data_IF_193468925577
#
_entry.id   IF_193468925577
#
_cell.length_a   1.000
_cell.length_b   1.000
_cell.length_c   1.000
_cell.angle_alpha   90.00
_cell.angle_beta   90.00
_cell.angle_gamma   90.00
#
_symmetry.space_group_name_H-M   'P 1'
#
loop_
_entity.id
_entity.type
_entity.pdbx_description
1 polymer ?
#
# COMPACT_ATOMS: atom_id res chain seq x y z
N UNK A 1 5.24 -7.89 -21.51
CA UNK A 1 6.89 -7.90 -21.67
C UNK A 1 8.22 -7.28 -21.71
N UNK A 2 8.99 -7.65 -20.36
CA UNK A 2 9.52 -6.96 -19.60
C UNK A 2 10.96 -6.77 -20.77
N UNK A 3 11.35 -5.80 -21.49
CA UNK A 3 11.79 -5.99 -22.76
C UNK A 3 13.25 -5.31 -22.32
N UNK A 4 13.36 -4.40 -21.37
CA UNK A 4 14.41 -3.83 -20.74
C UNK A 4 14.63 -4.62 -19.55
N UNK A 5 14.23 -5.88 -18.94
CA UNK A 5 15.06 -6.07 -17.64
C UNK A 5 15.89 -5.40 -16.81
N UNK A 6 16.67 -6.04 -16.14
CA UNK A 6 17.12 -5.24 -15.08
C UNK A 6 17.68 -3.33 -14.83
N UNK A 7 17.73 -3.26 -16.79
CA UNK A 7 18.10 -1.84 -16.94
C UNK A 7 16.76 -0.33 -16.56
N UNK A 8 15.36 -1.04 -15.80
CA UNK A 8 14.69 -0.60 -15.15
C UNK A 8 14.74 -0.72 -13.74
N UNK A 9 13.56 0.81 -13.20
CA UNK A 9 13.74 0.55 -11.34
C UNK A 9 12.47 0.17 -11.06
N UNK A 10 11.42 -0.04 -12.33
CA UNK A 10 10.37 -0.34 -11.98
C UNK A 10 10.03 -0.78 -13.13
N UNK A 11 8.82 -1.72 -13.33
CA UNK A 11 8.52 -2.65 -14.22
C UNK A 11 7.19 -2.99 -13.47
N UNK A 12 5.87 -2.71 -14.63
CA UNK A 12 4.50 -3.66 -14.42
C UNK A 12 3.83 -3.55 -15.28
N UNK A 13 3.46 -4.60 -15.86
CA UNK A 13 1.98 -5.42 -17.31
C UNK A 13 1.04 -5.06 -16.39
N UNK A 14 0.53 -4.09 -16.79
CA UNK A 14 -1.02 -3.66 -16.77
C UNK A 14 -1.70 -5.01 -17.14
N UNK A 15 -3.13 -5.15 -16.33
CA UNK A 15 -3.40 -6.01 -17.19
C UNK A 15 -4.62 -5.54 -17.72
N UNK A 16 -4.80 -6.52 -19.29
CA UNK A 16 -5.81 -5.79 -20.24
C UNK A 16 -6.85 -5.12 -19.92
N UNK A 17 -7.35 -3.70 -20.08
CA UNK A 17 -7.90 -3.24 -19.49
C UNK A 17 -10.11 -3.65 -19.85
N UNK A 18 -10.37 -3.82 -18.57
CA UNK A 18 -11.89 -4.55 -18.27
C UNK A 18 -12.53 -3.46 -17.22
N UNK A 19 -13.79 -3.71 -17.10
CA UNK A 19 -14.94 -2.56 -16.32
C UNK A 19 -14.39 -3.72 -14.94
N UNK A 20 -14.04 -4.50 -14.99
CA UNK A 20 -14.16 -5.13 -13.29
C UNK A 20 -12.10 -5.17 -12.88
N UNK A 21 -11.57 -4.41 -13.42
CA UNK A 21 -11.00 -3.73 -12.88
C UNK A 21 -10.43 -2.42 -12.50
N UNK A 22 -10.05 -1.90 -10.70
CA UNK A 22 -10.35 -0.62 -10.45
C UNK A 22 -9.73 0.34 -11.12
N UNK A 23 -9.65 1.43 -11.70
CA UNK A 23 -9.49 2.40 -12.28
C UNK A 23 -8.04 3.27 -11.27
N UNK A 24 -8.91 2.79 -10.00
CA UNK A 24 -7.54 3.24 -8.99
C UNK A 24 -6.23 2.28 -8.85
N UNK A 25 -6.19 1.30 -9.69
CA UNK A 25 -4.70 0.44 -9.61
C UNK A 25 -4.21 0.69 -10.71
N UNK A 26 -4.71 1.72 -11.78
CA UNK A 26 -4.07 1.85 -12.70
C UNK A 26 -3.28 3.26 -12.41
N UNK A 27 -3.87 4.11 -11.40
CA UNK A 27 -3.53 5.19 -10.76
C UNK A 27 -2.34 5.07 -9.97
N UNK A 28 -2.48 4.48 -9.16
CA UNK A 28 -1.61 3.97 -7.90
C UNK A 28 -0.10 3.35 -8.60
N UNK A 29 -0.60 2.45 -9.68
CA UNK A 29 0.31 1.89 -10.91
C UNK A 29 1.42 3.16 -11.55
N UNK A 30 0.71 4.35 -11.72
CA UNK A 30 1.63 5.39 -12.21
C UNK A 30 2.11 6.33 -11.44
N UNK A 31 1.25 6.55 -10.61
CA UNK A 31 1.91 7.05 -9.19
C UNK A 31 3.47 6.55 -8.48
N UNK A 32 3.03 5.36 -8.77
CA UNK A 32 4.30 4.86 -8.18
C UNK A 32 5.57 4.94 -9.24
N UNK A 33 5.22 4.46 -10.54
CA UNK A 33 6.36 4.16 -11.13
C UNK A 33 6.43 6.37 -11.45
N UNK A 34 6.43 7.23 -11.11
CA UNK A 34 6.46 8.32 -11.38
C UNK A 34 7.68 8.48 -10.43
N UNK A 35 6.90 7.97 -8.90
CA UNK A 35 7.88 7.88 -8.12
C UNK A 35 8.91 7.12 -8.51
N UNK A 36 9.37 6.28 -8.38
CA UNK A 36 10.64 5.47 -8.70
C UNK A 36 11.56 6.27 -9.70
N UNK A 37 10.67 6.82 -10.92
CA UNK A 37 11.41 7.58 -11.69
C UNK A 37 12.01 8.61 -11.39
N UNK A 38 11.39 9.36 -10.37
CA UNK A 38 12.04 11.16 -10.16
C UNK A 38 12.65 10.64 -8.48
N UNK A 39 12.54 9.59 -7.59
CA UNK A 39 13.42 9.37 -6.50
C UNK A 39 14.78 9.09 -6.53
N UNK A 40 15.80 9.44 -5.74
CA UNK A 40 16.66 9.32 -5.77
C UNK A 40 17.27 7.48 -5.18
N UNK A 41 18.07 6.66 -6.29
CA UNK A 41 18.55 7.27 -7.79
C UNK A 41 17.88 7.40 -8.11
N UNK A 42 17.37 8.46 -9.16
CA UNK A 42 16.17 8.55 -10.41
C UNK A 42 17.17 7.65 -11.45
N UNK A 43 15.91 7.21 -12.58
CA UNK A 43 16.16 6.33 -13.16
C UNK A 43 15.12 5.77 -13.91
N UNK A 44 15.13 4.98 -15.32
CA UNK A 44 14.08 4.63 -15.89
C UNK A 44 12.86 3.97 -15.58
N UNK A 45 11.66 4.02 -16.16
CA UNK A 45 10.60 2.90 -15.49
C UNK A 45 10.05 2.59 -16.82
N UNK A 46 9.76 1.10 -16.85
CA UNK A 46 8.64 0.81 -17.64
C UNK A 46 7.59 0.25 -17.51
N UNK A 47 6.20 0.22 -18.00
CA UNK A 47 4.91 0.04 -18.25
C UNK A 47 4.07 -0.29 -19.31
N UNK A 48 4.13 -1.72 -19.30
CA UNK A 48 3.91 -2.83 -20.35
C UNK A 48 1.96 -2.26 -20.32
N UNK A 49 1.61 -1.74 -21.14
CA UNK A 49 -0.31 -1.72 -21.56
C UNK A 49 -0.77 -2.60 -22.29
N UNK A 50 -1.22 -4.04 -22.46
CA UNK A 50 -1.55 -4.51 -23.15
C UNK A 50 -3.19 -4.06 -23.40
N UNK A 51 -3.52 -4.22 -24.90
CA UNK A 51 -4.77 -4.31 -25.18
C UNK A 51 -5.27 -5.49 -25.82
N UNK A 52 -6.59 -6.00 -25.95
CA UNK A 52 -6.90 -7.22 -26.65
C UNK A 52 -7.53 -6.90 -28.10
N UNK A 53 -7.09 -7.98 -28.71
CA UNK A 53 -7.83 -8.14 -29.99
C UNK A 53 -8.67 -8.09 -30.55
N UNK A 54 -9.86 -7.89 -31.06
CA UNK A 54 -9.44 -6.76 -32.64
C UNK A 54 -9.58 -5.50 -31.45
N UNK A 55 -8.41 -4.82 -32.18
CA UNK A 55 -8.07 -3.04 -31.70
C UNK A 55 -8.77 -2.12 -32.39
N UNK A 56 -10.26 -2.84 -32.98
CA UNK A 56 -11.08 -2.08 -33.59
C UNK A 56 -12.26 -1.24 -32.10
N UNK A 57 -12.04 0.33 -32.94
CA UNK A 57 -12.69 0.89 -31.60
C UNK A 57 -14.07 0.87 -31.65
N UNK A 58 -14.80 0.23 -31.15
CA UNK A 58 -15.96 0.14 -31.54
C UNK A 58 -16.09 0.67 -29.80
N UNK A 59 -17.01 2.06 -29.77
CA UNK A 59 -16.89 2.49 -28.14
C UNK A 59 -17.85 1.60 -27.27
N UNK A 60 -17.55 1.01 -25.84
CA UNK A 60 -18.34 0.49 -25.26
C UNK A 60 -18.39 1.18 -24.49
N UNK A 61 -19.57 1.40 -23.37
CA UNK A 61 -19.87 2.29 -22.52
C UNK A 61 -19.36 1.17 -21.16
N UNK A 62 -18.55 2.28 -20.35
CA UNK A 62 -17.38 1.40 -19.15
C UNK A 62 -18.77 1.34 -18.02
N UNK A 63 -18.60 0.43 -17.27
CA UNK A 63 -19.44 0.21 -15.76
C UNK A 63 -18.83 1.20 -14.83
N UNK A 64 -19.36 2.14 -14.22
CA UNK A 64 -19.24 3.28 -13.22
C UNK A 64 -18.70 2.51 -12.42
N UNK A 65 -18.98 1.28 -12.34
CA UNK A 65 -18.21 0.58 -10.97
C UNK A 65 -16.58 0.79 -11.01
N UNK A 66 -16.09 0.62 -12.29
CA UNK A 66 -14.82 0.68 -12.21
C UNK A 66 -14.13 2.17 -11.79
N UNK A 67 -14.73 3.35 -11.25
CA UNK A 67 -14.77 4.29 -11.07
C UNK A 67 -15.16 4.55 -9.77
N UNK A 68 -15.52 3.78 -9.03
CA UNK A 68 -16.00 3.66 -7.96
C UNK A 68 -14.83 4.24 -6.90
N UNK A 69 -15.58 5.54 -5.73
CA UNK A 69 -14.00 6.43 -5.34
C UNK A 69 -12.62 6.64 -5.86
N UNK A 70 -13.61 6.89 -6.86
CA UNK A 70 -12.72 8.60 -7.13
C UNK A 70 -12.77 9.67 -7.42
N UNK A 71 -14.23 9.69 -7.18
CA UNK A 71 -15.04 11.40 -6.57
C UNK A 71 -14.37 12.51 -6.46
N UNK A 72 -13.20 12.35 -5.23
CA UNK A 72 -12.71 13.00 -4.82
C UNK A 72 -11.15 13.39 -5.41
N UNK A 73 -10.59 12.50 -6.15
CA UNK A 73 -9.48 12.37 -6.96
C UNK A 73 -9.94 13.00 -8.39
N UNK A 74 -10.50 13.11 -8.73
CA UNK A 74 -11.33 13.85 -10.09
C UNK A 74 -11.57 15.26 -9.84
N UNK A 75 -11.57 15.81 -8.63
CA UNK A 75 -11.99 17.01 -8.00
C UNK A 75 -11.13 17.57 -8.33
N UNK A 76 -9.70 16.90 -7.80
CA UNK A 76 -8.23 17.45 -7.67
C UNK A 76 -7.64 16.97 -8.89
N UNK A 77 -6.39 17.85 -8.95
CA UNK A 77 -5.12 17.99 -9.90
C UNK A 77 -4.40 17.07 -9.69
N UNK A 78 -4.23 16.53 -7.97
CA UNK A 78 -3.44 15.80 -7.77
C UNK A 78 -2.68 14.12 -7.50
N UNK A 79 -1.95 13.95 -7.28
CA UNK A 79 -1.64 12.48 -7.60
C UNK A 79 -2.73 11.74 -6.60
N UNK A 80 -2.87 10.65 -7.59
CA UNK A 80 -3.97 9.61 -6.34
C UNK A 80 -3.06 8.69 -4.69
N UNK A 81 -2.13 8.67 -5.17
CA UNK A 81 -1.10 8.21 -4.30
C UNK A 81 0.02 8.95 -3.92
N UNK A 82 0.26 9.23 -2.70
CA UNK A 82 1.35 10.27 -2.02
C UNK A 82 2.69 9.39 -1.63
N UNK A 83 3.63 9.14 -2.00
CA UNK A 83 4.69 9.03 -1.20
C UNK A 83 5.31 10.25 -0.13
N UNK A 84 5.39 9.64 1.07
CA UNK A 84 5.97 10.55 2.09
C UNK A 84 7.35 9.76 2.54
N UNK A 85 8.22 10.66 2.26
CA UNK A 85 9.61 10.59 2.58
C UNK A 85 10.04 11.12 3.73
N UNK A 86 10.27 10.27 4.80
CA UNK A 86 10.77 10.97 6.39
C UNK A 86 12.01 10.78 6.43
N UNK A 87 13.24 11.60 6.24
CA UNK A 87 14.12 11.66 6.47
C UNK A 87 14.67 11.70 7.88
N UNK A 88 14.65 10.52 8.78
CA UNK A 88 15.42 9.95 9.88
C UNK A 88 16.94 11.15 10.08
N UNK A 89 17.10 12.34 9.61
CA UNK A 89 17.92 13.31 10.25
C UNK A 89 17.70 13.46 11.69
N UNK A 90 18.55 13.12 12.51
CA UNK A 90 18.53 13.63 14.36
C UNK A 90 18.57 15.27 14.26
N UNK A 91 17.99 15.55 13.44
CA UNK A 91 17.70 17.59 13.46
C UNK A 91 16.21 17.33 13.06
N UNK A 92 15.36 17.04 12.45
CA UNK A 92 14.46 16.97 11.68
C UNK A 92 13.10 17.24 12.84
N UNK A 93 12.98 17.82 13.90
CA UNK A 93 12.08 18.68 14.08
C UNK A 93 11.23 19.41 13.25
N UNK A 94 11.51 20.17 11.91
CA UNK A 94 11.59 20.90 11.23
C UNK A 94 10.67 20.94 9.72
N UNK A 95 10.01 19.51 9.48
CA UNK A 95 9.06 18.93 8.56
C UNK A 95 7.34 18.98 9.71
N UNK A 96 6.84 19.78 9.87
CA UNK A 96 5.65 20.05 10.70
C UNK A 96 4.66 19.58 9.57
N UNK A 97 4.64 19.81 8.24
CA UNK A 97 3.43 19.29 7.67
C UNK A 97 2.82 17.98 7.50
N UNK A 98 3.82 17.20 6.58
CA UNK A 98 3.68 16.36 6.70
C UNK A 98 3.97 15.13 7.52
N UNK A 99 4.47 15.46 8.63
CA UNK A 99 3.89 14.77 10.05
C UNK A 99 2.48 14.49 10.20
N UNK A 100 1.77 16.15 10.03
CA UNK A 100 1.23 16.24 10.55
C UNK A 100 -0.48 15.58 9.88
N UNK A 101 -0.36 15.55 8.30
CA UNK A 101 -0.64 14.66 7.54
C UNK A 101 -0.68 13.80 7.77
N UNK A 102 0.03 12.60 8.35
CA UNK A 102 0.29 11.11 8.92
C UNK A 102 -0.71 11.01 10.30
N UNK A 103 -0.12 11.73 11.21
CA UNK A 103 -1.01 11.97 11.85
C UNK A 103 -2.54 12.38 12.21
N UNK A 104 -2.68 13.08 11.34
CA UNK A 104 -4.65 13.58 10.97
C UNK A 104 -5.09 12.30 10.27
N UNK A 105 -4.05 11.83 9.35
CA UNK A 105 -4.82 10.19 8.75
C UNK A 105 -5.02 9.24 10.23
N UNK A 106 -3.81 8.99 11.16
CA UNK A 106 -4.56 7.80 11.86
C UNK A 106 -5.26 8.26 12.70
N UNK A 107 -5.60 9.59 12.98
CA UNK A 107 -6.52 9.95 13.88
C UNK A 107 -7.91 9.77 13.12
N UNK A 108 -8.56 9.90 11.96
CA UNK A 108 -9.43 9.86 11.30
C UNK A 108 -9.93 8.46 10.98
N UNK A 109 -8.36 7.74 11.41
CA UNK A 109 -8.90 6.16 10.60
C UNK A 109 -9.91 5.25 11.71
N UNK A 110 -10.96 4.79 10.75
CA UNK A 110 -12.09 3.77 11.24
C UNK A 110 -12.03 2.50 11.08
N UNK A 111 -11.56 2.28 10.19
CA UNK A 111 -11.45 0.74 9.87
C UNK A 111 -9.50 0.55 9.24
N UNK A 112 -8.52 -0.08 10.21
CA UNK A 112 -6.97 0.71 9.88
C UNK A 112 -6.65 -0.75 9.49
N UNK A 113 -5.29 -1.01 9.05
CA UNK A 113 -4.26 -1.77 9.44
C UNK A 113 -3.28 -1.68 9.09
N UNK A 114 -2.71 -2.22 9.69
CA UNK A 114 -0.93 -2.44 10.03
C UNK A 114 -0.31 -3.79 9.18
N UNK A 115 0.30 -3.54 8.07
CA UNK A 115 0.97 -4.57 7.38
C UNK A 115 2.57 -4.60 7.57
N UNK A 116 3.25 -5.49 8.10
CA UNK A 116 4.39 -5.56 8.44
C UNK A 116 4.91 -6.21 7.44
N UNK A 117 5.48 -6.02 6.20
CA UNK A 117 6.66 -6.68 5.10
C UNK A 117 7.86 -6.79 5.92
N UNK A 118 8.93 -6.71 4.80
CA UNK A 118 9.92 -7.11 5.24
C UNK A 118 10.75 -6.83 6.04
N UNK A 119 11.36 -7.14 7.42
CA UNK A 119 12.07 -6.66 8.87
C UNK A 119 13.51 -6.65 8.70
N UNK A 120 14.83 -5.63 8.59
CA UNK A 120 15.87 -6.36 8.59
C UNK A 120 16.98 -6.28 9.51
N UNK A 121 16.14 -5.47 10.46
CA UNK A 121 17.10 -4.85 12.01
C UNK A 121 16.07 -5.33 12.67
N UNK A 122 16.83 -5.09 14.29
CA UNK A 122 15.94 -5.56 15.26
C UNK A 122 15.84 -4.16 15.83
N UNK A 123 16.16 -3.27 15.14
CA UNK A 123 15.61 -1.78 15.85
C UNK A 123 14.05 -1.65 15.00
N UNK A 124 14.29 -1.84 13.65
CA UNK A 124 13.04 -2.01 13.20
C UNK A 124 11.96 -2.72 13.63
N UNK A 125 12.01 -3.58 13.79
CA UNK A 125 11.62 -5.03 14.24
C UNK A 125 10.91 -4.09 15.85
N UNK A 126 11.64 -3.45 16.68
CA UNK A 126 10.71 -3.04 17.96
C UNK A 126 10.44 -1.79 17.22
N UNK A 127 10.74 -0.96 16.97
CA UNK A 127 9.89 0.71 16.15
C UNK A 127 8.46 0.02 15.54
N UNK A 128 8.41 -1.51 15.22
CA UNK A 128 7.26 -1.96 14.33
C UNK A 128 6.04 -2.57 15.17
N UNK A 129 7.07 -2.96 16.49
CA UNK A 129 5.72 -3.56 17.73
C UNK A 129 5.60 -2.28 18.56
N UNK A 130 6.18 -1.16 17.99
CA UNK A 130 5.55 -0.24 19.68
C UNK A 130 4.83 0.57 18.77
N UNK A 131 4.60 1.00 17.52
CA UNK A 131 3.74 1.23 16.32
C UNK A 131 2.52 0.35 16.50
N UNK A 132 2.87 -0.39 16.44
CA UNK A 132 0.99 -1.31 16.97
C UNK A 132 0.89 -1.46 18.16
N UNK A 133 1.55 -1.85 19.03
CA UNK A 133 0.90 -1.33 20.93
C UNK A 133 0.21 -0.10 21.08
N UNK A 134 0.82 1.39 20.05
CA UNK A 134 0.36 2.49 20.05
C UNK A 134 -0.71 2.50 19.33
N UNK A 135 -1.00 2.00 18.27
CA UNK A 135 -2.42 2.33 17.55
C UNK A 135 -3.45 1.30 18.01
N UNK A 136 -2.79 -0.19 18.31
CA UNK A 136 -3.87 -1.14 18.34
C UNK A 136 -4.32 -1.20 17.55
N UNK A 137 -4.38 -1.26 16.26
CA UNK A 137 -5.13 -1.85 15.08
C UNK A 137 -4.60 -2.99 14.66
N UNK A 138 -5.20 -4.04 14.19
CA UNK A 138 -5.30 -5.18 13.22
C UNK A 138 -3.87 -5.06 12.75
N UNK A 139 -3.12 -5.88 13.02
CA UNK A 139 -1.69 -6.52 12.26
C UNK A 139 -1.61 -7.33 11.36
N UNK A 140 -1.02 -7.72 10.04
CA UNK A 140 -0.94 -8.30 9.07
C UNK A 140 0.54 -8.62 9.03
N UNK A 141 1.17 -9.35 9.28
CA UNK A 141 3.01 -9.70 9.36
C UNK A 141 2.61 -10.77 8.17
N UNK A 142 3.61 -10.49 7.50
CA UNK A 142 4.94 -11.15 6.10
C UNK A 142 5.49 -12.22 6.92
N UNK A 143 5.91 -13.03 6.40
CA UNK A 143 6.56 -14.01 6.76
C UNK A 143 8.62 -13.43 7.04
N UNK A 144 8.85 -12.69 6.18
CA UNK A 144 9.47 -11.84 5.92
C UNK A 144 9.80 -10.90 7.01
N UNK A 145 9.02 -10.38 7.73
CA UNK A 145 8.44 -9.50 8.97
C UNK A 145 9.60 -10.28 10.51
N UNK A 146 9.61 -11.64 10.15
CA UNK A 146 10.17 -12.62 11.45
C UNK A 146 9.10 -12.18 12.63
N UNK A 147 7.91 -11.68 12.06
CA UNK A 147 6.68 -11.15 13.71
C UNK A 147 5.61 -12.33 13.21
N UNK A 148 5.63 -13.10 12.18
CA UNK A 148 4.58 -14.04 11.62
C UNK A 148 4.47 -15.50 12.64
N UNK A 149 5.42 -15.52 13.07
CA UNK A 149 5.87 -17.10 14.04
C UNK A 149 5.67 -16.30 15.48
N UNK A 150 5.74 -15.66 16.10
CA UNK A 150 5.83 -14.83 17.05
C UNK A 150 6.21 -14.83 18.37
N UNK A 151 7.68 -16.13 17.96
CA UNK A 151 8.68 -16.55 18.78
C UNK A 151 9.70 -15.38 19.63
N UNK A 152 9.60 -13.96 19.33
CA UNK A 152 9.84 -12.90 20.04
C UNK A 152 8.57 -12.63 20.82
N UNK A 153 7.52 -12.41 20.69
CA UNK A 153 6.62 -11.86 21.49
C UNK A 153 6.57 -13.41 22.80
N UNK A 154 6.56 -14.29 22.36
CA UNK A 154 6.49 -15.38 23.43
C UNK A 154 7.82 -15.47 24.95
N UNK A 155 9.01 -13.85 24.48
CA UNK A 155 9.68 -13.51 25.36
C UNK A 155 9.02 -12.28 26.41
N UNK A 156 7.94 -11.84 25.78
CA UNK A 156 7.26 -10.45 26.30
C UNK A 156 5.80 -11.14 26.19
N UNK A 157 5.26 -11.82 27.27
CA UNK A 157 3.81 -11.93 27.41
C UNK A 157 3.02 -11.14 27.74
N UNK A 158 3.18 -9.93 28.17
CA UNK A 158 2.31 -8.79 28.83
C UNK A 158 2.47 -7.75 26.77
N UNK A 159 3.00 -7.89 25.96
CA UNK A 159 3.23 -7.34 24.87
C UNK A 159 2.41 -8.52 23.93
N UNK A 160 2.39 -9.48 23.70
CA UNK A 160 1.37 -10.71 22.83
C UNK A 160 0.07 -10.21 22.97
N UNK A 161 -0.88 -10.01 24.49
CA UNK A 161 -2.11 -9.77 24.74
C UNK A 161 -2.29 -8.25 24.58
N UNK A 162 -1.82 -7.29 23.60
CA UNK A 162 -1.93 -6.24 23.44
C UNK A 162 -2.19 -6.05 21.96
N UNK A 163 -2.10 -7.21 21.02
CA UNK A 163 -1.62 -6.98 19.37
C UNK A 163 -2.95 -7.84 19.00
N UNK A 164 -3.42 -7.67 17.95
CA UNK A 164 -4.79 -7.98 17.11
C UNK A 164 -4.16 -8.77 15.74
N UNK A 165 -3.13 -9.77 16.07
CA UNK A 165 -2.76 -10.77 14.64
C UNK A 165 -3.88 -10.97 13.90
N UNK A 166 -3.79 -10.80 12.60
CA UNK A 166 -4.65 -11.57 11.52
C UNK A 166 -3.78 -12.17 10.72
N UNK A 167 -4.01 -12.98 10.85
CA UNK A 167 -3.12 -14.88 10.48
C UNK A 167 -4.13 -14.94 9.07
N UNK A 168 -3.31 -15.46 8.36
CA UNK A 168 -4.24 -15.77 6.47
C UNK A 168 -5.13 -15.06 6.19
N UNK A 169 -5.00 -13.43 6.63
CA UNK A 169 -5.98 -12.59 5.56
C UNK A 169 -5.69 -12.64 4.39
N UNK A 170 -5.07 -13.06 3.37
CA UNK A 170 -4.51 -13.29 2.28
C UNK A 170 -6.16 -14.41 1.36
N UNK A 171 -6.03 -15.51 2.66
CA UNK A 171 -6.96 -16.68 2.14
C UNK A 171 -8.78 -16.21 2.85
N UNK A 172 -8.94 -15.31 4.20
CA UNK A 172 -9.99 -14.49 3.87
C UNK A 172 -10.47 -13.65 2.79
N UNK A 173 -9.17 -13.23 2.52
CA UNK A 173 -10.24 -12.27 1.18
C UNK A 173 -10.39 -12.76 -0.07
N UNK A 174 -10.58 -14.28 0.02
CA UNK A 174 -10.84 -14.86 -0.78
C UNK A 174 -12.38 -14.78 -1.08
N UNK A 175 -13.08 -14.63 0.46
CA UNK A 175 -14.05 -14.52 0.49
C UNK A 175 -14.71 -12.88 0.01
N UNK A 176 -16.15 -13.12 -0.62
CA UNK A 176 -16.55 -11.85 -0.98
C UNK A 176 -16.91 -11.00 0.35
N UNK A 177 -17.57 -12.05 1.29
CA UNK A 177 -18.03 -11.26 2.54
C UNK A 177 -17.06 -10.97 3.64
N UNK A 178 -15.92 -11.46 3.29
CA UNK A 178 -14.64 -10.36 3.79
C UNK A 178 -14.12 -9.47 3.53
N UNK A 179 -14.34 -9.44 2.06
CA UNK A 179 -13.92 -8.10 1.74
C UNK A 179 -15.25 -7.27 1.77
N UNK A 180 -16.21 -7.45 1.56
CA UNK A 180 -17.55 -6.21 2.33
C UNK A 180 -17.50 -5.93 3.76
N UNK A 181 -16.88 -6.97 4.57
CA UNK A 181 -16.32 -6.50 6.20
C UNK A 181 -15.69 -5.84 6.34
N UNK A 182 -14.76 -6.32 5.54
CA UNK A 182 -13.04 -5.55 5.52
C UNK A 182 -12.72 -4.07 4.92
N UNK A 183 -13.68 -3.40 4.98
CA UNK A 183 -13.69 -1.77 4.37
C UNK A 183 -12.77 -1.58 4.80
N UNK A 184 -11.23 -1.43 4.02
CA UNK A 184 -10.36 -0.28 5.61
C UNK A 184 -10.28 0.94 4.42
N UNK A 185 -9.96 1.85 5.48
CA UNK A 185 -9.84 3.37 5.19
C UNK A 185 -8.24 3.67 4.96
N UNK A 186 -7.77 2.97 6.36
CA UNK A 186 -6.14 3.21 6.20
C UNK A 186 -5.64 1.93 6.11
N UNK A 187 -4.40 1.96 5.18
CA UNK A 187 -3.06 0.69 5.68
C UNK A 187 -2.18 1.95 5.87
N UNK A 188 -1.31 1.13 6.80
CA UNK A 188 0.28 1.63 7.22
C UNK A 188 1.35 0.33 6.90
N UNK A 189 1.94 0.43 6.06
CA UNK A 189 3.11 -0.80 5.44
C UNK A 189 4.69 0.07 6.17
#
# INVERSE_FOLDING_TARGET
VNHFGSFVRFFFNLPAPTDQIPAKMVLTTLDSAVHWATSSPCGPVHINCPFREPLESSPCRWLSSCLSGLDLWMANAEPFTKYIHMQLSHTCINAPGEMTEVLNLILRANNSLLLFGAIHTEDEMWAALLLAKHLKWPVVADILSGLRLRKLLTSFPDIERNFIFVDNLDHALLSDSVKGWLEVDVVIQ
#
